data_IF_952023548138
#
_entry.id   IF_952023548138
#
_cell.length_a   1.000
_cell.length_b   1.000
_cell.length_c   1.000
_cell.angle_alpha   90.00
_cell.angle_beta   90.00
_cell.angle_gamma   90.00
#
_symmetry.space_group_name_H-M   'P 1'
#
loop_
_entity.id
_entity.type
_entity.pdbx_description
1 polymer ?
#
# COMPACT_ATOMS: atom_id res chain seq x y z
N UNK A 1 -20.42 -15.42 -3.00
CA UNK A 1 -21.23 -15.30 -4.29
C UNK A 1 -21.98 -15.33 -3.20
N UNK A 2 -23.39 -14.21 -3.63
CA UNK A 2 -24.59 -14.15 -2.73
C UNK A 2 -25.41 -14.12 -3.57
N UNK A 3 -26.55 -15.51 -3.74
CA UNK A 3 -27.73 -15.67 -4.53
C UNK A 3 -28.72 -14.92 -4.25
N UNK A 4 -29.16 -14.35 -5.52
CA UNK A 4 -30.14 -13.14 -5.56
C UNK A 4 -31.68 -13.86 -5.21
N UNK A 5 -32.66 -13.42 -4.87
CA UNK A 5 -34.12 -14.23 -4.98
C UNK A 5 -34.04 -14.43 -6.46
N UNK A 6 -33.50 -13.91 -7.83
CA UNK A 6 -34.17 -14.60 -8.94
C UNK A 6 -33.05 -15.82 -9.26
N UNK A 7 -32.05 -16.07 -8.47
CA UNK A 7 -30.89 -17.25 -8.75
C UNK A 7 -30.42 -16.83 -9.55
N UNK A 8 -29.89 -15.40 -9.62
CA UNK A 8 -28.68 -14.88 -10.38
C UNK A 8 -27.33 -15.04 -9.11
N UNK A 9 -26.20 -14.67 -9.77
CA UNK A 9 -25.05 -14.94 -8.73
C UNK A 9 -25.35 -12.80 -8.54
N UNK A 10 -24.65 -12.75 -7.56
CA UNK A 10 -24.09 -11.60 -7.17
C UNK A 10 -22.87 -11.61 -6.24
N UNK A 11 -21.79 -11.01 -7.07
CA UNK A 11 -19.85 -10.74 -6.55
C UNK A 11 -20.67 -9.05 -5.55
N UNK A 12 -20.16 -9.63 -4.01
CA UNK A 12 -20.51 -8.44 -3.31
C UNK A 12 -18.70 -8.03 -2.92
N UNK A 13 -18.70 -6.97 -2.95
CA UNK A 13 -16.90 -6.46 -2.14
C UNK A 13 -17.66 -5.22 -0.56
N UNK A 14 -17.02 -5.88 -0.02
CA UNK A 14 -17.42 -5.74 1.50
C UNK A 14 -16.15 -4.63 2.37
N UNK A 15 -16.68 -3.82 2.73
CA UNK A 15 -15.70 -2.83 3.90
C UNK A 15 -14.62 -3.66 4.16
N UNK A 16 -15.01 -5.09 4.83
CA UNK A 16 -14.12 -5.93 5.68
C UNK A 16 -12.96 -5.89 4.60
N UNK A 17 -13.11 -6.44 3.55
CA UNK A 17 -11.46 -6.67 2.72
C UNK A 17 -10.71 -5.75 2.11
N UNK A 18 -11.18 -4.37 3.13
CA UNK A 18 -10.19 -3.14 2.73
C UNK A 18 -9.34 -3.06 4.43
N UNK A 19 -9.58 -3.78 5.54
CA UNK A 19 -9.34 -3.04 6.62
C UNK A 19 -8.12 -4.01 7.10
N UNK A 20 -8.23 -4.90 6.63
CA UNK A 20 -7.25 -6.18 6.78
C UNK A 20 -7.11 -7.41 6.00
N UNK A 21 -6.13 -8.03 5.08
CA UNK A 21 -6.00 -9.12 4.97
C UNK A 21 -4.61 -9.91 5.39
N UNK A 22 -5.03 -11.14 5.33
CA UNK A 22 -4.21 -12.24 6.06
C UNK A 22 -3.12 -12.75 5.12
N UNK A 23 -2.48 -12.18 4.30
CA UNK A 23 -1.73 -12.78 2.90
C UNK A 23 -0.60 -13.20 3.61
N UNK A 24 0.00 -14.86 3.04
CA UNK A 24 1.53 -15.36 3.23
C UNK A 24 2.38 -14.48 2.98
N UNK A 25 3.18 -14.24 4.19
CA UNK A 25 4.31 -13.19 4.32
C UNK A 25 5.43 -13.97 4.43
N UNK A 26 5.82 -15.55 4.59
CA UNK A 26 6.37 -16.61 4.46
C UNK A 26 8.06 -16.34 3.56
N UNK A 27 7.68 -15.51 2.02
CA UNK A 27 8.63 -15.04 1.30
C UNK A 27 9.48 -13.64 1.56
N UNK A 28 9.08 -13.10 2.42
CA UNK A 28 9.66 -11.86 3.10
C UNK A 28 10.15 -11.96 4.02
N UNK A 29 11.60 -11.15 3.78
CA UNK A 29 12.67 -10.17 3.23
C UNK A 29 13.64 -11.55 2.32
N UNK A 30 13.70 -12.72 3.31
CA UNK A 30 14.47 -13.69 2.83
C UNK A 30 13.60 -15.22 2.75
N UNK A 31 12.84 -15.39 1.65
CA UNK A 31 11.88 -16.66 1.20
C UNK A 31 12.18 -17.92 1.98
N UNK A 32 11.71 -18.05 2.90
CA UNK A 32 11.48 -19.76 3.40
C UNK A 32 13.00 -19.78 4.87
N UNK A 33 13.20 -18.91 5.45
CA UNK A 33 13.78 -19.38 6.63
C UNK A 33 13.09 -18.94 7.99
N UNK A 34 11.75 -18.62 8.23
CA UNK A 34 11.05 -18.20 9.12
C UNK A 34 10.00 -19.83 9.16
N UNK A 35 9.96 -19.99 10.41
CA UNK A 35 8.90 -21.01 11.05
C UNK A 35 7.30 -20.38 10.52
N UNK A 36 6.63 -21.51 9.45
CA UNK A 36 5.19 -20.98 9.15
C UNK A 36 4.28 -20.35 10.00
N UNK A 37 4.43 -20.84 11.15
CA UNK A 37 3.48 -19.68 12.20
C UNK A 37 3.47 -18.35 12.40
N UNK A 38 5.15 -18.12 12.15
CA UNK A 38 5.53 -16.43 12.48
C UNK A 38 5.70 -15.58 10.97
N UNK A 39 5.31 -16.49 9.53
CA UNK A 39 5.45 -16.05 8.31
C UNK A 39 4.09 -15.11 7.77
N UNK A 40 3.37 -14.39 9.16
CA UNK A 40 1.85 -14.13 8.72
C UNK A 40 2.82 -12.73 8.98
N UNK A 41 1.81 -12.76 7.76
CA UNK A 41 1.71 -10.95 7.22
C UNK A 41 0.09 -10.35 7.28
N UNK A 42 0.12 -8.89 7.52
CA UNK A 42 -0.99 -8.45 7.67
C UNK A 42 -1.07 -6.60 6.65
N UNK A 43 -1.91 -6.92 5.50
CA UNK A 43 -2.20 -5.49 5.10
C UNK A 43 -3.07 -5.08 5.61
N UNK A 44 -3.18 -3.53 5.01
CA UNK A 44 -3.98 -2.51 5.18
C UNK A 44 -4.23 -1.44 4.29
N UNK A 45 -5.06 -1.14 3.90
CA UNK A 45 -5.67 -0.08 2.83
C UNK A 45 -4.87 1.28 3.53
N UNK A 46 -4.20 1.81 2.54
CA UNK A 46 -3.86 3.41 2.97
C UNK A 46 -4.77 4.19 1.82
N UNK A 47 -5.46 4.92 2.37
CA UNK A 47 -6.07 5.77 1.60
C UNK A 47 -5.59 6.98 1.17
N UNK A 48 -4.17 7.12 1.66
CA UNK A 48 -3.57 8.42 1.25
C UNK A 48 -3.48 8.45 -0.26
N UNK A 49 -3.00 6.89 -1.02
CA UNK A 49 -3.13 6.52 -2.36
C UNK A 49 -4.00 5.74 -2.97
N UNK A 50 -4.71 6.70 -4.06
CA UNK A 50 -6.34 6.56 -4.65
C UNK A 50 -6.40 4.81 -5.19
N UNK A 51 -7.20 3.81 -4.98
CA UNK A 51 -7.25 2.80 -5.74
C UNK A 51 -7.77 3.02 -7.26
N UNK A 52 -7.40 2.31 -7.77
CA UNK A 52 -7.07 2.12 -9.76
C UNK A 52 -7.54 0.77 -9.98
N UNK A 53 -7.92 0.79 -11.24
CA UNK A 53 -8.42 0.31 -11.93
C UNK A 53 -7.12 -0.77 -12.93
N UNK A 54 -6.77 -1.24 -13.12
CA UNK A 54 -5.41 -1.98 -13.83
C UNK A 54 -6.17 -2.84 -14.92
N UNK A 55 -5.99 -2.62 -15.96
CA UNK A 55 -6.51 -3.22 -17.23
C UNK A 55 -5.42 -4.36 -18.03
N UNK A 56 -5.64 -5.88 -17.33
CA UNK A 56 -4.79 -6.63 -17.85
C UNK A 56 -5.19 -7.84 -19.19
N UNK A 57 -4.90 -7.47 -20.45
CA UNK A 57 -5.47 -8.54 -21.29
C UNK A 57 -6.92 -8.64 -21.60
N UNK A 58 -7.66 -9.01 -21.24
CA UNK A 58 -9.47 -8.68 -20.86
C UNK A 58 -10.15 -8.77 -19.77
N UNK A 59 -9.30 -8.39 -19.15
CA UNK A 59 -9.84 -8.25 -17.57
C UNK A 59 -9.48 -7.02 -16.84
N UNK A 60 -10.37 -6.31 -16.18
CA UNK A 60 -10.09 -5.46 -15.51
C UNK A 60 -10.28 -5.54 -13.63
N UNK A 61 -8.95 -5.05 -12.98
CA UNK A 61 -8.82 -5.55 -11.38
C UNK A 61 -8.88 -4.81 -10.80
N UNK A 62 -9.47 -3.92 -9.50
CA UNK A 62 -9.84 -3.05 -8.98
C UNK A 62 -8.43 -3.20 -8.12
N UNK A 63 -7.16 -2.19 -7.85
CA UNK A 63 -6.13 -2.47 -7.10
C UNK A 63 -6.41 -1.60 -5.95
N UNK A 64 -6.40 -2.02 -4.85
CA UNK A 64 -6.39 -1.14 -3.65
C UNK A 64 -5.00 -0.78 -2.87
N UNK A 65 -4.31 0.20 -2.75
CA UNK A 65 -2.91 0.22 -2.29
C UNK A 65 -2.56 0.18 -1.28
N UNK A 66 -2.33 -0.90 -0.84
CA UNK A 66 -2.12 -1.46 1.01
C UNK A 66 -0.94 -1.21 1.26
N UNK A 67 -0.44 -0.73 2.70
CA UNK A 67 0.78 -1.45 3.69
C UNK A 67 0.42 -2.66 3.59
N UNK A 68 2.37 -3.24 3.85
CA UNK A 68 1.92 -4.83 4.34
C UNK A 68 3.33 -4.84 5.44
N UNK A 69 2.99 -5.33 6.99
CA UNK A 69 3.42 -5.35 8.23
C UNK A 69 3.82 -7.26 8.40
N UNK A 70 4.66 -7.43 8.75
CA UNK A 70 4.86 -8.63 9.87
C UNK A 70 3.71 -8.84 11.24
N UNK A 71 3.38 -10.23 11.52
CA UNK A 71 2.86 -10.41 12.82
C UNK A 71 3.52 -9.47 14.00
N UNK A 72 5.14 -9.66 13.89
CA UNK A 72 5.42 -8.41 15.22
C UNK A 72 5.64 -7.41 14.68
N UNK A 73 4.70 -6.43 13.55
CA UNK A 73 4.61 -5.39 13.63
C UNK A 73 5.89 -4.45 12.68
N UNK A 74 6.85 -5.29 12.10
CA UNK A 74 7.95 -5.42 11.05
C UNK A 74 7.25 -4.55 9.86
N UNK A 75 7.75 -3.68 9.45
CA UNK A 75 7.22 -3.08 7.85
C UNK A 75 7.85 -4.48 7.34
N UNK A 76 7.13 -4.70 6.19
CA UNK A 76 7.65 -5.79 4.91
C UNK A 76 7.74 -5.31 3.66
N UNK A 77 7.33 -3.99 3.85
CA UNK A 77 6.70 -2.96 2.23
C UNK A 77 8.11 -2.18 2.17
N UNK A 78 7.66 -1.07 1.27
CA UNK A 78 8.74 0.10 0.88
C UNK A 78 7.59 1.84 1.30
N UNK A 79 6.14 1.47 1.36
CA UNK A 79 5.01 2.32 2.16
C UNK A 79 5.26 2.38 3.30
N UNK A 80 5.09 2.01 4.23
CA UNK A 80 4.78 1.90 5.98
C UNK A 80 6.47 2.50 5.74
N UNK A 81 7.47 1.98 5.72
CA UNK A 81 8.49 3.31 5.76
C UNK A 81 8.69 4.77 5.56
N UNK A 82 8.10 4.74 3.83
CA UNK A 82 8.13 6.21 3.53
C UNK A 82 7.11 7.07 4.51
N UNK A 83 5.94 6.61 4.56
CA UNK A 83 5.02 7.01 5.59
C UNK A 83 5.56 7.51 6.61
N UNK A 84 6.27 6.80 7.70
CA UNK A 84 6.95 7.50 9.18
C UNK A 84 8.00 8.38 8.59
N UNK A 85 8.92 8.34 7.15
CA UNK A 85 9.94 9.45 6.90
C UNK A 85 9.16 10.78 6.43
N UNK A 86 7.94 10.52 5.78
CA UNK A 86 7.17 11.54 5.51
C UNK A 86 6.69 12.51 6.58
N UNK A 87 6.61 11.55 7.74
CA UNK A 87 5.99 12.29 8.82
C UNK A 87 6.83 13.08 9.44
N UNK A 88 7.95 12.41 10.36
CA UNK A 88 9.08 12.56 10.79
C UNK A 88 9.76 13.88 10.08
N UNK A 89 9.57 14.25 8.86
CA UNK A 89 10.28 15.21 8.19
C UNK A 89 9.29 16.29 8.27
N UNK A 90 7.83 16.04 8.53
CA UNK A 90 6.68 17.00 8.51
C UNK A 90 7.14 17.61 9.82
N UNK A 91 7.20 16.92 10.80
CA UNK A 91 7.29 17.28 12.42
C UNK A 91 8.74 18.09 13.12
N UNK A 92 9.40 17.89 11.85
CA UNK A 92 10.97 18.38 12.26
C UNK A 92 11.24 19.70 11.18
N UNK A 93 10.46 19.90 10.18
CA UNK A 93 10.02 21.12 9.02
C UNK A 93 9.00 22.19 9.56
N UNK A 94 8.03 22.00 10.40
CA UNK A 94 7.12 22.85 10.79
C UNK A 94 7.68 23.79 11.57
N UNK A 95 8.19 23.61 13.45
CA UNK A 95 9.26 24.29 13.84
C UNK A 95 9.79 25.11 13.02
N UNK A 96 10.79 24.76 12.04
CA UNK A 96 11.46 26.13 11.50
C UNK A 96 10.73 26.66 10.32
N UNK A 97 9.73 26.35 9.52
CA UNK A 97 8.98 27.39 9.05
C UNK A 97 8.65 28.10 9.78
N UNK A 98 7.75 28.07 11.06
CA UNK A 98 7.19 29.08 12.57
C UNK A 98 7.87 30.12 13.28
N UNK A 99 9.23 29.97 12.41
CA UNK A 99 10.44 31.06 12.65
C UNK A 99 9.70 31.94 11.91
N UNK A 100 9.54 32.25 10.59
CA UNK A 100 9.70 33.21 9.54
C UNK A 100 7.72 32.90 9.43
N UNK A 101 6.92 32.11 9.11
CA UNK A 101 5.31 32.59 9.13
C UNK A 101 4.47 31.40 10.61
N UNK A 102 4.03 31.76 11.38
CA UNK A 102 3.89 30.83 12.39
C UNK A 102 2.36 30.44 12.28
N UNK A 103 1.87 30.72 11.00
CA UNK A 103 0.38 29.84 10.56
C UNK A 103 0.86 28.68 9.65
N UNK A 104 2.28 28.65 9.29
CA UNK A 104 2.31 26.86 8.56
C UNK A 104 1.77 25.92 9.96
N UNK A 105 1.28 25.15 9.02
CA UNK A 105 0.80 24.07 10.21
C UNK A 105 1.48 22.73 9.35
N UNK A 106 1.70 22.31 8.10
CA UNK A 106 1.83 21.02 7.46
C UNK A 106 2.85 21.64 6.43
N UNK A 107 3.75 20.68 6.17
CA UNK A 107 4.85 20.78 4.95
C UNK A 107 4.89 19.05 4.35
N UNK A 108 4.86 19.58 3.08
CA UNK A 108 4.41 18.06 2.28
C UNK A 108 5.59 18.15 1.30
N UNK A 109 6.19 16.79 1.42
CA UNK A 109 7.36 16.74 0.16
C UNK A 109 6.93 15.90 -1.05
N UNK A 110 7.23 16.97 -1.95
CA UNK A 110 7.05 16.31 -3.51
C UNK A 110 8.23 15.79 -3.97
N UNK A 111 7.94 15.08 -4.87
CA UNK A 111 9.02 14.24 -6.00
C UNK A 111 8.30 14.05 -7.54
N UNK A 112 8.85 14.40 -7.92
CA UNK A 112 9.55 13.90 -9.48
C UNK A 112 10.43 12.95 -9.80
N UNK A 113 9.83 11.90 -10.50
CA UNK A 113 10.85 10.78 -10.74
C UNK A 113 11.15 11.05 -12.98
N UNK A 114 12.15 10.90 -13.04
CA UNK A 114 12.62 10.87 -14.37
C UNK A 114 12.78 9.30 -14.29
N UNK A 115 12.50 8.83 -15.33
CA UNK A 115 12.15 6.87 -16.08
C UNK A 115 13.27 6.86 -16.94
N UNK A 116 14.30 6.35 -17.66
CA UNK A 116 15.14 6.07 -18.43
C UNK A 116 14.42 4.52 -18.38
N UNK A 117 14.25 4.10 -20.08
CA UNK A 117 14.50 2.85 -20.00
C UNK A 117 15.13 2.25 -21.40
N UNK A 118 15.26 1.21 -21.74
CA UNK A 118 16.02 0.65 -23.26
C UNK A 118 14.51 -0.48 -23.55
N UNK A 119 14.40 -0.24 -25.29
CA UNK A 119 13.69 -1.10 -25.97
C UNK A 119 14.17 -2.15 -26.66
N UNK A 120 14.00 -3.33 -26.48
CA UNK A 120 14.62 -4.28 -27.24
C UNK A 120 13.60 -5.33 -28.09
N UNK A 121 13.68 -5.55 -29.41
CA UNK A 121 13.03 -6.18 -30.42
C UNK A 121 13.10 -7.81 -29.91
N UNK A 122 11.72 -8.23 -29.98
CA UNK A 122 11.15 -9.90 -28.96
C UNK A 122 12.03 -10.91 -30.28
N UNK A 123 12.64 -10.78 -30.82
CA UNK A 123 13.34 -11.64 -32.36
C UNK A 123 12.94 -13.23 -31.68
#
# INVERSE_FOLDING_TARGET
FIPTAEGKGLESFSGGALVQQEPDASSFPSGGIRSTFEARGYTAWDPSSPAFIMEIGHGKTLCIPTIFVSYTGEALDNKAPLLKSLNFLENAAVPVCQYFDKNVTKVTATLGWEQEYFLVDEA
#
